data_IF_335662931118
#
_entry.id   IF_335662931118
#
_cell.length_a   1.000
_cell.length_b   1.000
_cell.length_c   1.000
_cell.angle_alpha   90.00
_cell.angle_beta   90.00
_cell.angle_gamma   90.00
#
_symmetry.space_group_name_H-M   'P 1'
#
loop_
_entity.id
_entity.type
_entity.pdbx_description
1 polymer ?
#
# COMPACT_ATOMS: atom_id res chain seq x y z
N UNK A 1 -3.98 -64.68 -33.96
CA UNK A 1 -3.64 -63.30 -34.73
C UNK A 1 -4.60 -62.33 -34.75
N UNK A 2 -4.23 -61.46 -33.37
CA UNK A 2 -4.51 -60.23 -32.94
C UNK A 2 -3.85 -59.14 -33.09
N UNK A 3 -4.24 -57.91 -34.01
CA UNK A 3 -3.97 -57.16 -34.73
C UNK A 3 -4.51 -55.91 -33.45
N UNK A 4 -3.40 -55.66 -32.54
CA UNK A 4 -3.41 -54.70 -31.83
C UNK A 4 -3.36 -53.44 -32.99
N UNK A 5 -4.07 -52.02 -32.28
CA UNK A 5 -4.19 -51.05 -33.40
C UNK A 5 -3.61 -50.11 -32.38
N UNK A 6 -2.36 -49.64 -32.01
CA UNK A 6 -1.92 -48.62 -31.60
C UNK A 6 -2.26 -46.89 -31.92
N UNK A 7 -3.19 -46.43 -31.37
CA UNK A 7 -3.74 -45.10 -31.14
C UNK A 7 -2.65 -43.97 -30.96
N UNK A 8 -1.81 -43.36 -31.79
CA UNK A 8 -0.42 -42.18 -31.61
C UNK A 8 -1.46 -41.18 -30.82
N UNK A 9 -0.99 -40.95 -29.66
CA UNK A 9 -1.72 -39.16 -29.02
C UNK A 9 -0.74 -38.58 -29.50
N UNK A 10 -1.30 -37.83 -30.16
CA UNK A 10 0.00 -36.44 -30.55
C UNK A 10 -0.89 -35.54 -29.15
N UNK A 11 0.52 -35.38 -28.11
CA UNK A 11 0.25 -34.14 -27.66
C UNK A 11 0.68 -32.96 -27.77
N UNK A 12 -0.40 -32.38 -28.25
CA UNK A 12 -0.10 -30.72 -28.70
C UNK A 12 0.44 -30.29 -27.23
N UNK A 13 1.60 -30.02 -27.38
CA UNK A 13 2.34 -28.66 -26.73
C UNK A 13 1.67 -27.95 -26.56
N UNK A 14 0.52 -26.42 -26.33
CA UNK A 14 0.57 -25.34 -26.81
C UNK A 14 1.84 -24.78 -25.77
N UNK A 15 2.94 -24.11 -26.10
CA UNK A 15 3.32 -23.51 -25.68
C UNK A 15 2.96 -21.82 -25.19
N UNK A 16 2.35 -21.34 -24.22
CA UNK A 16 1.83 -20.29 -23.77
C UNK A 16 3.21 -19.14 -24.26
N UNK A 17 2.82 -18.68 -25.16
CA UNK A 17 3.41 -17.17 -25.75
C UNK A 17 3.84 -16.32 -24.71
N UNK A 18 5.33 -16.28 -24.15
CA UNK A 18 5.27 -14.56 -23.33
C UNK A 18 4.56 -13.52 -23.32
N UNK A 19 3.70 -13.54 -22.31
CA UNK A 19 2.58 -12.19 -22.52
C UNK A 19 3.93 -11.23 -21.99
N UNK A 20 3.70 -10.10 -22.73
CA UNK A 20 4.54 -8.94 -22.22
C UNK A 20 3.62 -7.83 -21.57
N UNK A 21 4.24 -7.30 -20.24
CA UNK A 21 3.88 -6.14 -20.27
C UNK A 21 4.08 -4.71 -20.22
N UNK A 22 3.93 -3.47 -20.07
CA UNK A 22 4.59 -2.18 -20.09
C UNK A 22 4.70 -1.73 -18.27
N UNK A 23 5.72 -1.29 -18.16
CA UNK A 23 6.13 -0.85 -16.99
C UNK A 23 6.09 0.93 -16.66
N UNK A 24 5.85 1.20 -15.64
CA UNK A 24 6.71 2.78 -15.52
C UNK A 24 7.33 2.25 -14.48
N UNK A 25 8.79 3.01 -14.46
CA UNK A 25 9.94 2.55 -13.23
C UNK A 25 10.93 4.17 -13.39
N UNK A 26 11.29 4.12 -12.25
CA UNK A 26 12.36 5.53 -11.80
C UNK A 26 13.71 4.96 -12.53
N UNK A 27 13.64 6.54 -13.46
CA UNK A 27 14.85 6.35 -14.79
C UNK A 27 16.33 5.74 -14.19
N UNK A 28 16.24 5.86 -12.59
CA UNK A 28 17.78 5.33 -12.18
C UNK A 28 17.63 3.86 -12.02
N UNK A 29 16.54 3.07 -11.91
CA UNK A 29 16.77 2.01 -12.06
C UNK A 29 16.73 0.89 -13.48
N UNK A 30 16.82 1.82 -14.59
CA UNK A 30 16.38 1.02 -15.53
C UNK A 30 17.96 -0.13 -16.28
N UNK A 31 18.58 1.10 -15.64
CA UNK A 31 20.13 -0.13 -16.35
C UNK A 31 20.52 -1.39 -15.10
N UNK A 32 19.51 -1.68 -13.99
CA UNK A 32 19.69 -2.71 -13.18
C UNK A 32 18.48 -3.28 -13.44
N UNK A 33 17.73 -2.88 -14.13
CA UNK A 33 16.09 -3.62 -14.93
C UNK A 33 16.94 -4.64 -16.22
N UNK A 34 17.55 -3.78 -17.02
CA UNK A 34 18.07 -4.63 -18.48
C UNK A 34 19.29 -5.24 -18.18
N UNK A 35 19.62 -5.29 -16.65
CA UNK A 35 20.93 -6.14 -16.53
C UNK A 35 20.23 -7.57 -16.07
N UNK A 36 19.40 -7.35 -15.38
CA UNK A 36 18.41 -8.54 -14.44
C UNK A 36 17.45 -9.27 -15.56
N UNK A 37 16.62 -8.24 -16.05
CA UNK A 37 15.34 -8.73 -16.58
C UNK A 37 15.25 -8.71 -17.87
N UNK A 38 14.41 -9.52 -18.81
CA UNK A 38 14.41 -9.24 -20.17
C UNK A 38 13.14 -7.89 -20.93
N UNK A 39 13.85 -6.75 -20.83
CA UNK A 39 13.17 -5.75 -21.10
C UNK A 39 13.78 -4.76 -22.02
N UNK A 40 13.10 -3.79 -22.31
CA UNK A 40 13.24 -3.05 -23.25
C UNK A 40 12.76 -1.82 -23.17
N UNK A 41 13.79 -0.54 -22.99
CA UNK A 41 13.64 0.83 -22.77
C UNK A 41 12.85 1.19 -24.08
N UNK A 42 11.54 1.94 -23.68
CA UNK A 42 10.64 2.61 -24.82
C UNK A 42 10.75 4.32 -24.99
N UNK A 43 10.52 4.49 -23.69
CA UNK A 43 10.47 5.77 -23.64
C UNK A 43 10.90 6.37 -21.84
N UNK A 44 11.63 7.63 -21.84
CA UNK A 44 11.70 8.47 -20.64
C UNK A 44 11.66 10.15 -20.57
N UNK A 45 10.63 10.14 -19.47
CA UNK A 45 10.15 11.78 -19.23
C UNK A 45 10.73 12.08 -17.79
N UNK A 46 10.84 13.13 -17.96
CA UNK A 46 11.18 13.54 -16.23
C UNK A 46 11.78 12.61 -15.23
N UNK A 47 12.61 11.86 -15.55
CA UNK A 47 12.94 10.28 -14.59
C UNK A 47 12.12 9.70 -14.13
N UNK A 48 11.13 9.30 -15.18
CA UNK A 48 10.36 8.05 -15.14
C UNK A 48 10.44 7.42 -16.07
N UNK A 49 10.72 6.27 -16.82
CA UNK A 49 10.64 5.59 -17.77
C UNK A 49 9.91 4.46 -18.03
N UNK A 50 9.55 4.38 -19.08
CA UNK A 50 8.52 3.08 -19.86
C UNK A 50 9.77 1.67 -20.33
N UNK A 51 9.13 0.69 -19.77
CA UNK A 51 10.20 -0.60 -19.97
C UNK A 51 8.98 -1.45 -20.77
N UNK A 52 9.06 -2.26 -21.50
CA UNK A 52 8.86 -3.45 -22.08
C UNK A 52 9.11 -4.64 -21.17
N UNK A 53 8.63 -5.69 -20.53
CA UNK A 53 8.75 -6.57 -19.68
C UNK A 53 8.48 -7.57 -20.47
N UNK A 54 8.79 -9.08 -19.51
CA UNK A 54 8.22 -10.19 -19.40
C UNK A 54 7.29 -10.30 -18.38
N UNK A 55 5.70 -10.35 -18.21
CA UNK A 55 4.98 -11.18 -17.44
C UNK A 55 5.49 -11.70 -16.34
N UNK A 56 6.47 -13.44 -16.74
CA UNK A 56 7.40 -13.73 -16.35
C UNK A 56 8.16 -13.17 -15.25
N UNK A 57 8.62 -11.81 -15.31
CA UNK A 57 9.96 -11.06 -15.07
C UNK A 57 9.53 -10.44 -13.59
N UNK A 58 7.85 -9.86 -13.50
CA UNK A 58 8.16 -8.80 -12.66
C UNK A 58 8.45 -9.07 -11.09
N UNK A 59 8.14 -10.85 -10.54
CA UNK A 59 8.65 -11.20 -9.41
C UNK A 59 9.81 -10.57 -9.22
N UNK A 60 10.90 -11.13 -10.31
CA UNK A 60 12.26 -10.80 -10.02
C UNK A 60 12.57 -9.04 -10.18
N UNK A 61 12.16 -8.67 -10.79
CA UNK A 61 12.18 -7.18 -11.19
C UNK A 61 11.81 -6.14 -9.35
N UNK A 62 10.99 -6.65 -8.82
CA UNK A 62 10.41 -6.75 -7.60
C UNK A 62 11.52 -6.98 -6.60
N UNK A 63 12.04 -7.76 -6.67
CA UNK A 63 13.22 -8.84 -5.75
C UNK A 63 14.21 -7.52 -5.64
N UNK A 64 14.54 -7.35 -7.24
CA UNK A 64 15.53 -6.60 -7.72
C UNK A 64 15.14 -4.62 -7.29
N UNK A 65 14.15 -4.32 -7.46
CA UNK A 65 13.34 -2.89 -6.80
C UNK A 65 14.06 -3.09 -5.30
N UNK A 66 13.69 -3.93 -4.52
CA UNK A 66 13.67 -4.23 -3.07
C UNK A 66 15.47 -3.96 -2.77
N UNK A 67 16.16 -4.83 -2.89
CA UNK A 67 17.56 -5.47 -2.86
C UNK A 67 18.77 -4.05 -3.35
N UNK A 68 18.30 -3.51 -4.34
CA UNK A 68 18.81 -2.42 -5.02
C UNK A 68 19.07 -1.47 -4.45
N UNK A 69 17.43 -0.63 -4.54
CA UNK A 69 16.83 0.61 -4.39
C UNK A 69 15.76 0.55 -3.13
N UNK A 70 15.77 -0.61 -2.20
CA UNK A 70 14.63 -0.39 -1.27
C UNK A 70 13.39 0.01 -1.64
N UNK A 71 13.11 -0.26 -2.51
CA UNK A 71 11.81 0.23 -2.86
C UNK A 71 10.74 -1.17 -2.85
N UNK A 72 9.50 -1.02 -2.31
CA UNK A 72 8.75 -2.06 -1.59
C UNK A 72 7.88 -2.77 -3.05
N UNK A 73 7.54 -2.12 -3.44
CA UNK A 73 7.20 -1.93 -5.10
C UNK A 73 8.21 -1.15 -5.95
N UNK A 74 8.67 -0.40 -6.35
CA UNK A 74 9.71 0.23 -6.99
C UNK A 74 9.46 0.59 -8.66
N UNK A 75 7.76 -0.37 -9.20
CA UNK A 75 7.28 0.29 -10.72
C UNK A 75 6.24 0.07 -10.72
N UNK A 76 5.72 0.29 -11.87
CA UNK A 76 4.07 0.19 -11.90
C UNK A 76 3.54 -0.25 -13.30
N UNK A 77 2.57 -1.15 -13.27
CA UNK A 77 2.31 -1.99 -14.11
C UNK A 77 1.37 -1.70 -15.06
N UNK A 78 1.38 -1.93 -15.85
CA UNK A 78 0.15 -1.07 -17.33
C UNK A 78 -0.51 -1.78 -18.06
N UNK A 79 -1.65 -1.70 -18.28
CA UNK A 79 -2.52 -2.61 -19.12
C UNK A 79 -2.32 -2.63 -20.66
N UNK A 80 -1.47 -1.44 -21.17
CA UNK A 80 -1.24 -1.10 -22.67
C UNK A 80 0.01 -0.12 -22.12
N UNK A 81 0.42 0.12 -24.16
CA UNK A 81 1.93 0.66 -24.20
C UNK A 81 1.15 2.47 -23.69
N UNK A 82 0.41 2.56 -24.54
CA UNK A 82 -0.34 4.26 -24.16
C UNK A 82 -1.03 4.21 -23.16
N UNK A 83 -1.70 3.98 -22.18
CA UNK A 83 -1.37 3.87 -20.31
C UNK A 83 -0.07 3.86 -20.03
N UNK A 84 0.66 3.46 -20.52
CA UNK A 84 2.03 3.84 -19.89
C UNK A 84 2.95 5.06 -20.53
N UNK A 85 3.05 5.19 -22.06
CA UNK A 85 3.50 6.47 -21.92
C UNK A 85 2.63 7.70 -21.61
N UNK A 86 0.98 7.60 -21.29
CA UNK A 86 0.02 8.69 -20.87
C UNK A 86 0.65 9.11 -19.34
N UNK A 87 0.98 8.24 -18.53
CA UNK A 87 1.22 8.67 -17.13
C UNK A 87 3.02 9.23 -17.07
N UNK A 88 3.75 8.68 -18.45
CA UNK A 88 5.35 9.87 -18.56
C UNK A 88 5.19 11.20 -18.67
N UNK A 89 4.11 11.04 -19.64
CA UNK A 89 3.44 12.41 -20.39
C UNK A 89 2.72 13.55 -19.51
N UNK A 90 2.50 12.64 -18.34
CA UNK A 90 1.05 13.36 -17.34
C UNK A 90 1.74 14.11 -16.22
N UNK A 91 2.60 15.21 -16.73
CA UNK A 91 2.96 15.82 -15.40
C UNK A 91 2.77 16.75 -14.60
N UNK A 92 1.55 17.46 -15.86
CA UNK A 92 0.58 18.16 -14.89
C UNK A 92 -0.33 17.94 -13.95
N UNK A 93 -0.80 16.85 -14.32
CA UNK A 93 -1.48 16.01 -13.39
C UNK A 93 -0.67 15.69 -11.68
N UNK A 94 0.81 15.10 -11.62
CA UNK A 94 1.62 15.00 -11.05
C UNK A 94 1.73 16.22 -10.31
N UNK A 95 2.36 17.66 -11.09
CA UNK A 95 2.80 18.43 -10.51
C UNK A 95 1.95 19.38 -9.70
N UNK A 96 0.27 18.99 -10.07
CA UNK A 96 -1.01 19.30 -9.37
C UNK A 96 -0.99 18.96 -7.91
N UNK A 97 -0.93 17.29 -7.93
CA UNK A 97 -0.82 16.45 -7.02
C UNK A 97 -0.06 16.65 -5.65
N UNK A 98 1.34 17.08 -6.41
CA UNK A 98 2.14 17.58 -5.51
C UNK A 98 1.83 18.87 -4.76
N UNK A 99 1.49 19.74 -5.37
CA UNK A 99 1.39 21.49 -4.77
C UNK A 99 -0.37 21.79 -4.43
N UNK A 100 -1.10 20.60 -4.21
CA UNK A 100 -2.93 21.18 -4.32
C UNK A 100 -3.16 20.82 -2.97
N UNK A 101 -3.68 22.51 -2.89
CA UNK A 101 -3.78 22.99 -1.52
C UNK A 101 -5.52 23.02 -1.58
N UNK A 102 -6.17 21.89 -1.57
CA UNK A 102 -7.51 21.83 -1.17
C UNK A 102 -8.27 22.00 0.35
N UNK A 103 -7.21 21.84 0.80
CA UNK A 103 -7.60 22.05 2.16
C UNK A 103 -7.23 23.16 3.56
N UNK A 104 -7.86 23.72 4.62
CA UNK A 104 -7.46 24.21 4.93
C UNK A 104 -7.06 23.67 6.02
N UNK A 105 -5.48 23.16 6.31
CA UNK A 105 -4.90 22.19 7.30
C UNK A 105 -4.27 22.44 8.70
N UNK A 106 -5.79 23.65 8.99
CA UNK A 106 -5.71 23.52 10.84
C UNK A 106 -6.28 22.86 11.36
N UNK A 107 -5.57 22.84 12.52
CA UNK A 107 -5.97 21.60 13.53
C UNK A 107 -6.75 21.89 14.79
N UNK A 108 -7.41 21.92 14.97
CA UNK A 108 -8.89 22.26 15.34
C UNK A 108 -9.52 21.17 17.09
N UNK A 109 -9.87 19.96 16.56
CA UNK A 109 -10.14 18.77 16.91
C UNK A 109 -9.68 17.96 18.42
N UNK A 110 -8.96 19.51 18.82
CA UNK A 110 -7.77 18.45 19.97
C UNK A 110 -8.38 17.80 21.19
N UNK A 111 -9.38 18.34 21.53
CA UNK A 111 -10.24 17.55 22.56
C UNK A 111 -10.79 16.32 22.22
N UNK A 112 -11.10 16.08 20.70
CA UNK A 112 -11.48 14.42 20.16
C UNK A 112 -10.68 13.84 19.99
N UNK A 113 -9.20 14.55 19.35
CA UNK A 113 -7.93 13.65 18.74
C UNK A 113 -7.23 13.14 20.27
N UNK A 114 -7.30 13.86 21.29
CA UNK A 114 -6.60 13.65 22.51
C UNK A 114 -7.27 12.41 23.54
N UNK A 115 -8.73 12.69 23.06
CA UNK A 115 -9.81 11.26 23.88
C UNK A 115 -9.39 9.84 23.05
N UNK A 116 -9.23 10.40 22.25
CA UNK A 116 -9.56 8.75 20.99
C UNK A 116 -7.69 8.51 21.12
N UNK A 117 -6.86 9.24 21.29
CA UNK A 117 -5.33 8.35 21.71
C UNK A 117 -5.36 7.94 22.32
N UNK A 118 -5.77 8.04 23.22
CA UNK A 118 -5.96 6.98 25.00
C UNK A 118 -6.57 5.68 24.77
N UNK A 119 -7.07 5.47 23.58
CA UNK A 119 -7.71 4.07 23.47
C UNK A 119 -6.55 3.76 22.44
N UNK A 120 -5.88 4.10 21.79
CA UNK A 120 -5.25 2.99 20.73
C UNK A 120 -4.01 1.88 21.71
N UNK A 121 -3.99 0.71 21.40
CA UNK A 121 -3.79 -0.26 21.93
C UNK A 121 -2.87 -0.94 21.06
N UNK A 122 -1.68 -1.36 21.03
CA UNK A 122 -0.23 -1.91 20.97
C UNK A 122 -0.95 -3.30 20.70
N UNK A 123 -1.19 -3.99 21.96
CA UNK A 123 -2.00 -5.60 22.12
C UNK A 123 -3.00 -5.91 20.38
N UNK A 124 -3.70 -5.18 20.17
CA UNK A 124 -4.51 -5.31 19.14
C UNK A 124 -3.89 -5.44 17.70
N UNK A 125 -2.76 -4.67 17.82
CA UNK A 125 -2.22 -4.05 16.44
C UNK A 125 -0.90 -4.97 16.60
N UNK A 126 -0.32 -5.68 17.17
CA UNK A 126 0.58 -7.01 17.44
C UNK A 126 -0.85 -8.06 16.61
N UNK A 127 -1.59 -8.78 17.37
CA UNK A 127 -2.26 -10.19 17.38
C UNK A 127 -2.74 -9.66 15.96
N UNK A 128 -3.02 -8.60 15.18
CA UNK A 128 -3.52 -8.67 13.68
C UNK A 128 -2.23 -8.91 12.87
N UNK A 129 -1.22 -8.63 13.39
CA UNK A 129 0.66 -8.57 12.31
C UNK A 129 0.50 -10.29 12.78
N UNK A 130 0.42 -10.45 13.61
CA UNK A 130 0.89 -12.06 14.01
C UNK A 130 -0.12 -13.10 13.65
N UNK A 131 -1.58 -12.43 13.18
CA UNK A 131 -2.16 -13.28 12.65
C UNK A 131 -2.15 -13.17 10.50
N UNK A 132 -1.96 -12.00 10.58
CA UNK A 132 -1.71 -12.08 8.55
C UNK A 132 -0.64 -12.62 8.81
N UNK A 133 0.63 -12.91 9.59
CA UNK A 133 1.75 -13.68 9.52
C UNK A 133 1.74 -15.09 9.48
N UNK A 134 0.52 -15.39 9.83
CA UNK A 134 0.31 -16.93 9.85
C UNK A 134 -0.06 -17.61 8.83
N UNK A 135 -0.46 -16.78 8.09
CA UNK A 135 -0.80 -17.28 6.77
C UNK A 135 0.67 -18.11 5.92
N UNK A 136 0.73 -18.63 4.84
CA UNK A 136 1.71 -19.26 4.48
C UNK A 136 2.21 -17.93 3.50
N UNK A 137 1.86 -17.44 3.15
CA UNK A 137 1.97 -16.09 2.17
C UNK A 137 0.39 -15.01 2.33
N UNK A 138 0.49 -14.05 1.58
CA UNK A 138 -0.64 -13.30 0.87
C UNK A 138 -0.63 -12.82 -0.43
N UNK A 139 0.10 -13.91 -0.94
CA UNK A 139 -0.04 -13.72 -2.78
C UNK A 139 -0.81 -13.88 -3.79
N UNK A 140 -0.99 -12.00 -4.06
CA UNK A 140 -2.10 -11.78 -4.85
C UNK A 140 -2.72 -12.88 -5.67
N UNK A 141 -2.35 -13.92 -6.26
CA UNK A 141 -2.71 -15.05 -7.08
C UNK A 141 -2.77 -15.97 -6.16
N UNK A 142 -2.67 -16.27 -5.15
CA UNK A 142 -2.89 -17.54 -4.57
C UNK A 142 -3.72 -17.30 -3.24
N UNK A 143 -4.57 -18.72 -2.98
CA UNK A 143 -5.41 -19.03 -2.20
C UNK A 143 -5.68 -18.22 -0.82
N UNK A 144 -4.57 -17.98 -0.33
CA UNK A 144 -3.93 -18.17 1.59
C UNK A 144 -3.86 -16.21 1.05
N UNK A 145 -3.86 -15.40 -0.41
CA UNK A 145 -4.06 -14.33 -0.32
C UNK A 145 -5.62 -13.75 -0.36
N UNK A 146 -6.41 -14.52 -0.92
CA UNK A 146 -7.66 -14.60 -1.00
C UNK A 146 -8.40 -14.08 0.63
N UNK A 147 -8.08 -15.36 1.27
CA UNK A 147 -7.83 -15.77 2.44
C UNK A 147 -7.83 -14.86 3.50
N UNK A 148 -6.52 -14.06 3.18
CA UNK A 148 -6.32 -13.32 4.10
C UNK A 148 -7.47 -12.03 3.78
N UNK A 149 -7.56 -11.44 2.79
CA UNK A 149 -8.38 -10.26 2.66
C UNK A 149 -9.65 -10.75 3.54
N UNK A 150 -10.43 -12.08 2.97
CA UNK A 150 -11.73 -12.31 3.44
C UNK A 150 -11.81 -12.43 5.41
N UNK A 151 -10.06 -12.73 6.14
CA UNK A 151 -10.05 -12.66 7.45
C UNK A 151 -10.17 -11.13 7.53
N UNK A 152 -9.15 -10.25 6.61
CA UNK A 152 -9.45 -8.34 6.89
C UNK A 152 -11.24 -8.06 7.15
N UNK A 153 -12.04 -8.42 5.91
CA UNK A 153 -13.30 -7.86 5.69
C UNK A 153 -13.42 -8.44 6.85
N UNK A 154 -14.22 -9.68 7.13
CA UNK A 154 -14.73 -9.86 8.46
C UNK A 154 -14.20 -9.19 9.86
N UNK A 155 -12.60 -8.85 9.76
CA UNK A 155 -12.72 -8.40 11.09
C UNK A 155 -13.11 -6.87 11.17
N UNK A 156 -13.15 -5.59 9.78
CA UNK A 156 -13.69 -5.25 9.53
C UNK A 156 -15.42 -4.75 9.82
N UNK A 157 -16.03 -5.87 9.33
CA UNK A 157 -17.27 -5.99 9.48
C UNK A 157 -17.68 -5.85 10.96
N UNK A 158 -16.83 -6.66 12.09
CA UNK A 158 -17.34 -6.97 13.43
C UNK A 158 -16.97 -5.42 13.95
N UNK A 159 -15.80 -5.31 14.02
CA UNK A 159 -15.17 -3.73 14.34
C UNK A 159 -16.34 -2.89 13.66
N UNK A 160 -17.25 -2.65 12.78
CA UNK A 160 -18.49 -1.58 12.09
C UNK A 160 -19.65 -2.52 13.20
N UNK A 161 -19.89 -3.11 13.53
CA UNK A 161 -20.83 -3.70 14.35
C UNK A 161 -22.41 -3.61 13.91
N UNK A 162 -23.08 -2.92 14.56
CA UNK A 162 -24.71 -2.28 14.09
C UNK A 162 -24.51 -0.74 13.39
N UNK A 163 -23.49 -0.06 13.23
CA UNK A 163 -23.43 0.99 12.70
C UNK A 163 -23.75 1.45 11.14
N UNK A 164 -25.08 1.59 10.56
CA UNK A 164 -25.59 1.83 9.89
C UNK A 164 -24.83 2.84 8.46
N UNK A 165 -24.10 3.51 8.75
CA UNK A 165 -23.35 4.30 8.01
C UNK A 165 -21.88 3.48 7.63
N UNK A 166 -22.00 2.51 8.01
CA UNK A 166 -20.62 1.75 7.60
C UNK A 166 -20.81 0.74 6.94
N UNK A 167 -19.85 0.48 5.78
CA UNK A 167 -19.79 -0.50 4.89
C UNK A 167 -18.36 -1.39 5.00
N UNK A 168 -18.19 -2.66 4.62
CA UNK A 168 -17.08 -3.15 3.98
C UNK A 168 -17.39 -3.43 2.69
N UNK A 169 -16.68 -3.66 1.75
CA UNK A 169 -16.90 -4.28 0.52
C UNK A 169 -15.85 -4.77 0.05
N UNK A 170 -15.65 -5.80 -0.67
CA UNK A 170 -14.87 -5.87 -1.81
C UNK A 170 -14.80 -5.12 -2.97
N UNK A 171 -13.54 -4.63 -3.49
CA UNK A 171 -12.98 -4.29 -4.90
C UNK A 171 -12.27 -5.32 -5.38
N UNK A 172 -12.93 -5.77 -6.89
CA UNK A 172 -13.01 -6.95 -7.36
C UNK A 172 -11.72 -6.82 -8.47
N UNK A 173 -10.60 -7.43 -8.76
CA UNK A 173 -9.86 -6.64 -9.92
C UNK A 173 -10.13 -8.67 -10.71
N UNK A 174 -10.46 -8.06 -11.76
CA UNK A 174 -10.20 -8.91 -13.15
C UNK A 174 -9.48 -9.88 -13.42
N UNK A 175 -8.35 -9.60 -13.12
CA UNK A 175 -6.91 -10.35 -13.88
C UNK A 175 -6.31 -11.35 -12.47
N UNK A 176 -6.87 -11.53 -11.38
CA UNK A 176 -6.32 -11.82 -10.04
C UNK A 176 -7.51 -12.52 -8.81
N UNK A 177 -7.26 -12.91 -8.39
CA UNK A 177 -8.42 -13.54 -6.93
C UNK A 177 -8.59 -12.88 -6.14
N UNK A 178 -7.02 -12.06 -5.88
CA UNK A 178 -7.45 -11.34 -4.29
C UNK A 178 -7.91 -10.28 -4.31
N UNK A 179 -9.41 -9.89 -3.68
CA UNK A 179 -9.74 -8.72 -3.95
C UNK A 179 -9.25 -7.32 -3.00
N UNK A 180 -9.03 -6.07 -3.03
CA UNK A 180 -8.66 -4.97 -2.26
C UNK A 180 -10.05 -5.24 -0.87
N UNK A 181 -9.67 -4.45 -0.47
CA UNK A 181 -10.99 -4.78 0.52
C UNK A 181 -11.36 -3.43 1.07
N UNK A 182 -12.34 -2.70 1.09
CA UNK A 182 -12.81 -1.20 1.36
C UNK A 182 -13.74 -0.97 2.31
N UNK A 183 -13.46 -0.39 3.64
CA UNK A 183 -14.13 0.07 4.88
C UNK A 183 -14.52 1.64 4.14
N UNK A 184 -15.85 1.99 4.32
CA UNK A 184 -16.17 3.04 4.07
C UNK A 184 -17.35 3.52 5.60
N UNK A 185 -17.04 5.02 6.42
CA UNK A 185 -17.85 5.77 7.10
C UNK A 185 -18.00 6.67 6.19
N UNK A 186 -19.48 7.07 6.06
CA UNK A 186 -20.08 7.68 5.43
C UNK A 186 -20.05 8.95 6.47
N UNK A 187 -19.77 10.14 5.52
CA UNK A 187 -19.90 11.54 5.85
C UNK A 187 -21.14 12.11 6.77
N UNK A 188 -21.14 12.92 7.57
CA UNK A 188 -22.54 13.64 8.11
C UNK A 188 -23.12 14.71 7.55
N UNK A 189 -21.99 15.17 6.76
CA UNK A 189 -22.52 16.79 5.83
C UNK A 189 -21.47 16.99 4.75
N UNK A 190 -20.61 16.67 4.65
CA UNK A 190 -19.72 16.15 3.40
C UNK A 190 -19.21 15.07 2.49
N UNK A 191 -20.71 13.98 2.73
CA UNK A 191 -20.61 12.69 2.33
C UNK A 191 -20.10 12.64 0.81
N UNK A 192 -19.81 13.59 -0.16
CA UNK A 192 -18.85 13.47 -1.81
C UNK A 192 -17.43 13.97 -1.49
N UNK A 193 -17.05 14.65 -0.13
CA UNK A 193 -15.77 14.48 0.05
C UNK A 193 -14.56 13.29 0.55
N UNK A 194 -13.86 12.55 0.03
CA UNK A 194 -13.46 11.09 0.59
C UNK A 194 -11.65 11.35 1.05
N UNK A 195 -11.63 10.83 2.54
CA UNK A 195 -10.37 11.09 2.75
C UNK A 195 -10.02 9.60 2.72
N UNK A 196 -8.74 8.89 2.38
CA UNK A 196 -8.51 7.77 2.78
C UNK A 196 -7.27 7.38 2.99
N UNK A 197 -7.48 6.26 4.14
CA UNK A 197 -6.25 5.89 4.95
C UNK A 197 -5.87 4.10 4.29
N UNK A 198 -4.97 3.94 3.58
CA UNK A 198 -4.64 2.55 3.38
C UNK A 198 -3.14 1.87 3.36
N UNK A 199 -3.21 0.28 2.71
CA UNK A 199 -1.75 -0.27 2.87
C UNK A 199 -2.57 -1.33 2.18
N UNK A 200 -1.16 -1.80 1.53
CA UNK A 200 -1.68 -3.03 0.69
C UNK A 200 -1.41 -4.43 1.84
N UNK A 201 -1.76 -5.46 1.18
CA UNK A 201 -2.38 -6.66 2.38
C UNK A 201 -1.90 -7.99 1.77
N UNK A 202 -1.24 -7.39 0.38
CA UNK A 202 -0.31 -9.07 -0.16
C UNK A 202 1.07 -9.58 0.47
N UNK A 203 1.32 -9.95 0.27
CA UNK A 203 2.93 -10.58 0.51
C UNK A 203 3.79 -11.39 -0.55
N UNK A 204 5.06 -10.87 -0.75
CA UNK A 204 6.42 -11.69 -1.43
C UNK A 204 7.05 -12.52 -0.89
N UNK A 205 8.03 -13.24 -0.87
CA UNK A 205 9.39 -13.85 -0.42
C UNK A 205 10.17 -14.65 -1.76
N UNK A 206 11.14 -13.78 -2.32
CA UNK A 206 11.83 -13.91 -3.27
C UNK A 206 11.05 -14.59 -4.35
N UNK A 207 12.32 -14.68 -5.43
CA UNK A 207 11.69 -15.20 -7.01
C UNK A 207 11.10 -16.54 -6.61
N UNK A 208 11.38 -17.10 -6.28
CA UNK A 208 11.34 -19.18 -6.22
C UNK A 208 9.91 -19.50 -5.29
N UNK A 209 9.25 -19.75 -5.81
CA UNK A 209 7.65 -20.48 -5.02
C UNK A 209 7.03 -19.35 -5.25
N UNK A 210 6.45 -18.26 -5.37
CA UNK A 210 5.29 -17.53 -6.02
C UNK A 210 4.73 -17.88 -4.95
N UNK A 211 3.21 -18.48 -5.64
CA UNK A 211 1.78 -18.70 -4.34
C UNK A 211 2.46 -19.49 -3.20
N UNK A 212 3.45 -20.65 -3.56
CA UNK A 212 4.19 -21.53 -2.73
C UNK A 212 5.07 -21.04 -1.90
N UNK A 213 5.35 -19.98 -2.17
CA UNK A 213 6.58 -19.23 -0.88
C UNK A 213 5.95 -18.87 0.06
N UNK A 214 7.17 -19.38 1.36
CA UNK A 214 6.79 -18.63 2.50
C UNK A 214 7.06 -17.28 2.98
N UNK A 215 5.72 -16.09 3.11
CA UNK A 215 5.86 -14.70 3.15
C UNK A 215 5.55 -14.39 4.02
N UNK A 216 6.17 -14.53 5.57
CA UNK A 216 4.84 -14.18 6.49
C UNK A 216 4.74 -12.23 6.66
N UNK A 217 5.59 -11.19 6.00
CA UNK A 217 5.64 -10.35 5.11
C UNK A 217 5.00 -9.25 6.65
N UNK A 218 5.38 -9.92 8.10
CA UNK A 218 4.84 -9.40 9.31
C UNK A 218 4.98 -7.45 9.24
N UNK A 219 5.98 -6.69 8.98
CA UNK A 219 6.58 -5.61 8.56
C UNK A 219 5.87 -5.39 7.01
N UNK A 220 6.04 -6.13 6.39
CA UNK A 220 5.49 -5.82 5.38
C UNK A 220 4.42 -6.60 4.26
N UNK A 221 3.39 -6.23 4.69
CA UNK A 221 2.71 -5.02 5.16
C UNK A 221 1.62 -5.33 5.87
N UNK A 222 1.78 -6.57 6.65
CA UNK A 222 0.81 -7.01 7.95
C UNK A 222 0.99 -5.57 9.13
N UNK A 223 2.24 -4.97 9.20
CA UNK A 223 1.66 -3.94 10.10
C UNK A 223 0.89 -2.86 9.72
N UNK A 224 1.19 -2.22 8.56
CA UNK A 224 0.24 -1.44 7.75
C UNK A 224 -1.02 -1.10 8.09
N UNK A 225 -2.03 -2.74 7.81
CA UNK A 225 -3.43 -3.12 7.38
C UNK A 225 -3.60 -3.65 9.24
N UNK A 226 -2.69 -3.93 10.08
CA UNK A 226 -2.95 -3.58 11.77
C UNK A 226 -3.31 -2.58 12.33
N UNK A 227 -2.10 -1.32 12.05
CA UNK A 227 -2.20 0.25 12.30
C UNK A 227 -3.99 0.42 11.93
N UNK A 228 -4.41 0.33 10.65
CA UNK A 228 -5.25 0.81 10.39
C UNK A 228 -6.20 0.21 10.86
N UNK A 229 -6.32 -1.04 10.91
CA UNK A 229 -7.32 -2.17 11.94
C UNK A 229 -7.35 -1.53 12.93
N UNK A 230 -6.49 -1.00 13.46
CA UNK A 230 -6.58 -0.46 15.36
C UNK A 230 -7.28 1.23 15.42
N UNK A 231 -6.65 1.70 14.06
CA UNK A 231 -7.41 2.87 13.71
C UNK A 231 -8.81 3.48 13.58
N UNK A 232 -9.22 1.85 12.96
CA UNK A 232 -10.85 1.54 12.62
C UNK A 232 -11.50 1.30 13.65
N UNK A 233 -10.30 0.29 14.86
CA UNK A 233 -11.22 0.20 16.23
C UNK A 233 -11.76 1.56 16.93
N UNK A 234 -10.55 1.93 17.48
CA UNK A 234 -10.79 3.63 17.86
C UNK A 234 -11.95 4.48 17.30
N UNK A 235 -11.92 4.26 15.80
CA UNK A 235 -13.03 5.31 15.61
C UNK A 235 -14.26 4.89 15.44
N UNK A 236 -14.64 3.00 15.42
CA UNK A 236 -15.45 2.46 15.98
C UNK A 236 -16.40 2.98 17.59
N UNK A 237 -15.32 2.31 18.38
CA UNK A 237 -15.28 2.73 20.02
C UNK A 237 -15.80 3.98 20.28
N UNK A 238 -15.06 4.78 20.11
CA UNK A 238 -15.10 6.22 20.50
C UNK A 238 -16.44 6.70 19.26
N UNK A 239 -17.09 5.90 19.01
CA UNK A 239 -18.32 6.30 18.31
C UNK A 239 -18.20 7.38 17.23
N UNK A 240 -17.26 7.86 16.75
CA UNK A 240 -16.90 8.79 15.88
C UNK A 240 -17.98 9.09 14.69
N UNK A 241 -18.38 9.95 14.69
CA UNK A 241 -18.71 10.39 13.33
C UNK A 241 -18.40 11.35 12.54
N UNK A 242 -17.62 11.43 11.10
CA UNK A 242 -17.18 12.24 10.62
C UNK A 242 -18.19 12.96 9.24
N UNK A 243 -17.70 14.39 9.40
CA UNK A 243 -18.16 15.33 8.10
C UNK A 243 -17.85 14.74 7.00
N UNK A 244 -16.70 14.45 7.16
CA UNK A 244 -16.47 13.78 5.45
C UNK A 244 -16.45 12.15 5.18
N UNK A 245 -16.63 11.45 4.26
CA UNK A 245 -16.37 9.98 4.14
C UNK A 245 -14.84 9.85 3.69
N UNK A 246 -14.97 8.55 5.45
CA UNK A 246 -13.26 8.44 5.32
C UNK A 246 -13.36 7.32 4.57
N UNK A 247 -12.65 6.12 4.21
CA UNK A 247 -12.42 4.61 3.23
C UNK A 247 -11.18 4.28 4.02
N UNK A 248 -11.05 3.19 4.77
CA UNK A 248 -10.40 2.13 4.59
C UNK A 248 -9.99 1.31 3.72
N UNK A 249 -8.78 1.04 3.43
CA UNK A 249 -8.20 0.41 2.37
C UNK A 249 -7.40 -0.95 2.91
N UNK A 250 -7.47 -1.93 2.14
CA UNK A 250 -6.23 -3.07 1.94
C UNK A 250 -6.25 -3.99 0.51
N UNK A 251 -5.19 -2.28 0.11
CA UNK A 251 -4.99 -3.36 -1.28
C UNK A 251 -4.60 -4.51 -1.52
N UNK A 252 -4.89 -5.18 -2.71
CA UNK A 252 -4.25 -6.07 -3.10
C UNK A 252 -2.99 -5.96 -4.31
N UNK A 253 -2.04 -6.53 -4.42
CA UNK A 253 -1.12 -6.90 -5.62
C UNK A 253 -0.36 -5.40 -5.78
N UNK A 254 -0.03 -4.63 -4.29
CA UNK A 254 1.53 -3.99 -4.46
C UNK A 254 2.36 -4.26 -5.08
N UNK A 255 3.03 -5.59 -4.52
CA UNK A 255 4.52 -6.35 -4.38
C UNK A 255 4.52 -7.22 -6.23
N UNK A 256 3.68 -6.63 -6.82
CA UNK A 256 3.59 -6.48 -8.78
C UNK A 256 3.39 -5.39 -9.39
N UNK A 257 3.76 -4.53 -8.90
CA UNK A 257 3.65 -3.15 -9.85
C UNK A 257 2.42 -2.01 -9.42
N UNK A 258 1.63 -2.19 -7.85
CA UNK A 258 0.59 -1.20 -7.45
C UNK A 258 -0.12 -1.75 -8.30
N UNK A 259 -0.63 -2.78 -8.71
CA UNK A 259 -1.44 -3.01 -9.48
C UNK A 259 -3.35 -2.91 -8.50
N UNK A 260 -3.68 -3.22 -7.38
CA UNK A 260 -4.53 -2.82 -7.02
C UNK A 260 -5.08 -1.53 -6.49
N UNK A 261 -4.42 -0.91 -5.61
CA UNK A 261 -4.44 0.76 -6.12
C UNK A 261 -4.45 1.53 -7.08
N UNK A 262 -3.37 0.76 -8.13
CA UNK A 262 -3.99 1.26 -9.55
C UNK A 262 -5.55 2.00 -9.84
N UNK A 263 -5.70 0.44 -9.85
CA UNK A 263 -6.93 0.03 -10.10
C UNK A 263 -8.20 0.83 -9.93
N UNK A 264 -8.06 1.50 -8.04
CA UNK A 264 -8.89 2.01 -7.48
C UNK A 264 -8.86 3.37 -7.88
N UNK A 265 -7.65 3.76 -7.52
CA UNK A 265 -7.37 5.33 -8.34
C UNK A 265 -8.23 5.89 -9.26
N UNK A 266 -7.07 4.97 -10.01
CA UNK A 266 -8.11 5.36 -12.05
C UNK A 266 -9.29 5.14 -11.99
N UNK A 267 -10.45 4.60 -11.30
CA UNK A 267 -11.53 4.39 -11.44
C UNK A 267 -11.89 5.70 -10.87
N UNK A 268 -11.25 5.81 -9.36
CA UNK A 268 -11.92 7.28 -8.60
C UNK A 268 -11.54 8.57 -9.45
N UNK A 269 -10.50 8.47 -10.27
CA UNK A 269 -10.55 9.73 -11.11
C UNK A 269 -11.26 9.74 -12.01
N UNK A 270 -11.61 8.59 -12.79
CA UNK A 270 -12.68 8.21 -14.16
C UNK A 270 -14.21 8.92 -13.48
N UNK A 271 -14.66 8.18 -12.31
CA UNK A 271 -15.86 8.50 -11.36
C UNK A 271 -16.36 10.14 -10.94
N UNK A 272 -14.78 10.75 -11.28
CA UNK A 272 -14.74 12.52 -10.62
C UNK A 272 -15.04 12.19 -9.00
N UNK A 273 -14.61 10.99 -8.64
CA UNK A 273 -14.61 11.31 -6.92
C UNK A 273 -14.09 12.53 -6.48
N UNK A 274 -14.15 12.79 -5.51
CA UNK A 274 -13.72 14.23 -4.69
C UNK A 274 -12.81 14.11 -3.47
N UNK A 275 -11.54 12.76 -3.68
CA UNK A 275 -10.53 12.31 -3.11
C UNK A 275 -10.08 13.72 -2.20
N UNK A 276 -9.65 13.98 -0.92
CA UNK A 276 -9.22 15.22 -0.41
C UNK A 276 -8.12 14.85 0.19
N UNK A 277 -8.26 13.91 0.48
CA UNK A 277 -6.37 13.22 1.13
C UNK A 277 -6.38 11.82 0.91
N UNK A 278 -5.01 11.81 1.04
CA UNK A 278 -5.00 9.93 0.89
C UNK A 278 -3.74 9.62 2.05
N UNK A 279 -3.68 9.07 2.86
CA UNK A 279 -2.44 8.19 3.79
C UNK A 279 -2.31 6.95 3.41
N UNK A 280 -0.70 6.67 3.15
CA UNK A 280 -0.21 5.34 2.85
C UNK A 280 0.43 5.08 3.98
N UNK A 281 -0.14 3.61 4.81
CA UNK A 281 0.87 3.23 5.63
C UNK A 281 1.31 1.79 5.20
N UNK A 282 2.96 1.56 4.66
CA UNK A 282 3.53 0.57 4.54
C UNK A 282 4.76 0.75 4.76
N UNK A 283 4.50 -0.28 5.79
CA UNK A 283 5.59 -0.68 6.72
C UNK A 283 5.37 0.06 8.15
N UNK A 284 4.99 -0.16 9.24
CA UNK A 284 4.89 0.64 10.50
C UNK A 284 5.61 0.21 11.87
N UNK A 285 6.86 -1.28 11.42
CA UNK A 285 6.38 -1.56 12.93
C UNK A 285 8.27 -2.10 13.32
N UNK A 286 9.12 -1.62 12.12
CA UNK A 286 10.50 -1.63 12.56
C UNK A 286 11.66 -0.43 12.62
N UNK A 287 11.94 -0.24 14.04
CA UNK A 287 12.58 1.10 14.14
C UNK A 287 14.19 0.69 13.73
N UNK A 288 14.39 1.30 12.91
CA UNK A 288 15.53 1.76 11.88
C UNK A 288 15.95 2.26 12.10
N UNK A 289 15.70 3.65 11.92
CA UNK A 289 16.55 4.88 12.43
C UNK A 289 16.59 5.14 14.03
N UNK A 290 17.57 5.52 14.56
CA UNK A 290 18.16 5.65 16.15
C UNK A 290 17.42 7.10 16.39
N UNK A 291 17.12 8.29 15.64
CA UNK A 291 16.53 9.57 15.71
C UNK A 291 15.39 9.07 15.60
N UNK A 292 14.91 9.10 14.70
CA UNK A 292 13.81 9.17 14.14
C UNK A 292 12.82 8.05 14.39
N UNK A 293 11.04 8.28 15.16
CA UNK A 293 10.56 7.17 15.27
C UNK A 293 9.48 7.20 13.78
N UNK A 294 9.27 8.24 12.92
CA UNK A 294 8.50 8.26 11.50
C UNK A 294 9.18 9.49 10.78
N UNK A 295 9.82 8.58 9.72
CA UNK A 295 9.72 9.58 8.60
C UNK A 295 8.69 9.92 7.63
N UNK A 296 8.55 11.45 7.05
CA UNK A 296 7.94 11.17 5.86
C UNK A 296 8.40 11.50 4.60
N UNK A 297 7.94 10.50 3.54
CA UNK A 297 8.40 10.58 2.04
C UNK A 297 8.31 11.96 1.21
N UNK A 298 9.17 12.38 0.50
CA UNK A 298 8.90 13.44 0.09
C UNK A 298 8.83 13.97 -1.57
N UNK A 299 9.06 12.39 -2.21
CA UNK A 299 8.55 12.09 -3.55
C UNK A 299 7.29 11.70 -3.68
N UNK A 300 7.01 11.80 -4.87
CA UNK A 300 5.30 11.60 -4.80
C UNK A 300 4.48 11.10 -4.08
N UNK A 301 4.49 12.58 -3.15
CA UNK A 301 3.35 13.36 -2.09
C UNK A 301 3.12 14.50 -2.25
N UNK A 302 2.26 15.01 -1.77
CA UNK A 302 1.28 15.84 -1.61
C UNK A 302 2.36 17.00 -0.74
N UNK A 303 3.36 18.45 -1.08
CA UNK A 303 3.86 18.49 -0.06
C UNK A 303 2.85 19.26 1.03
N UNK A 304 2.06 20.06 0.89
CA UNK A 304 1.03 20.87 2.20
C UNK A 304 0.39 19.56 3.45
N UNK A 305 -0.05 18.16 2.58
CA UNK A 305 -0.86 17.11 3.50
C UNK A 305 0.16 16.92 4.25
N UNK A 306 1.60 16.57 3.59
CA UNK A 306 2.84 16.14 4.13
C UNK A 306 3.25 16.96 5.34
N UNK A 307 3.33 18.09 5.30
CA UNK A 307 3.50 19.19 6.15
C UNK A 307 2.52 18.90 7.61
N UNK A 308 1.51 18.86 7.00
CA UNK A 308 0.17 18.79 8.11
C UNK A 308 0.29 17.45 8.86
N UNK A 309 0.72 16.35 8.66
CA UNK A 309 1.23 15.15 9.47
C UNK A 309 2.28 15.12 9.95
N UNK A 310 3.13 16.13 9.45
CA UNK A 310 3.75 16.61 11.08
C UNK A 310 3.69 17.40 11.78
N UNK A 311 3.04 18.41 11.70
CA UNK A 311 2.12 19.40 12.28
C UNK A 311 0.99 18.46 13.15
N UNK A 312 0.41 17.53 13.26
CA UNK A 312 -0.32 16.44 13.72
C UNK A 312 0.82 15.94 14.82
N UNK A 313 1.69 14.84 14.59
CA UNK A 313 2.55 14.52 15.43
C UNK A 313 3.29 15.91 16.58
N UNK A 314 3.92 16.96 16.02
CA UNK A 314 4.32 18.19 17.22
C UNK A 314 2.95 18.36 17.82
N UNK A 315 1.57 18.61 17.81
CA UNK A 315 0.82 18.97 17.83
C UNK A 315 -0.45 18.18 19.11
N UNK A 316 0.31 16.43 18.55
CA UNK A 316 -0.67 15.29 19.13
C UNK A 316 -0.23 14.39 19.80
N UNK A 317 1.57 14.03 19.35
CA UNK A 317 2.45 12.83 19.43
C UNK A 317 3.70 13.68 20.18
N UNK A 318 3.77 14.15 20.83
CA UNK A 318 4.61 15.03 21.64
C UNK A 318 6.23 14.14 21.64
N UNK A 319 6.24 12.91 22.19
CA UNK A 319 6.68 11.75 22.79
C UNK A 319 7.57 10.75 21.02
N UNK A 320 6.95 11.17 19.84
CA UNK A 320 7.16 11.10 18.72
C UNK A 320 8.48 11.97 18.12
N UNK A 321 9.29 11.28 17.63
CA UNK A 321 10.38 12.10 16.36
C UNK A 321 10.29 11.74 15.27
N UNK A 322 10.59 12.51 14.40
CA UNK A 322 9.62 12.83 13.06
C UNK A 322 10.79 13.48 11.65
N UNK A 323 11.06 13.07 11.10
CA UNK A 323 11.91 13.93 9.85
C UNK A 323 11.16 13.15 8.50
N UNK A 324 12.15 13.69 7.70
CA UNK A 324 12.01 13.43 5.67
C UNK A 324 13.13 12.23 5.40
N UNK A 325 12.50 11.65 4.60
CA UNK A 325 13.29 10.61 3.57
C UNK A 325 12.13 10.77 1.62
N UNK A 326 13.53 10.23 1.17
CA UNK A 326 13.01 9.59 -0.29
C UNK A 326 13.03 8.56 -0.40
N UNK A 327 12.09 7.65 -1.05
CA UNK A 327 12.07 6.65 -1.53
C UNK A 327 12.31 6.25 -3.23
N UNK A 328 11.57 7.21 -4.61
CA UNK A 328 11.74 6.68 -5.85
C UNK A 328 10.66 6.60 -6.26
N UNK A 329 10.44 6.46 -7.74
CA UNK A 329 8.96 6.45 -8.33
C UNK A 329 8.80 4.55 -8.19
N UNK A 330 7.43 4.51 -8.08
CA UNK A 330 6.43 3.87 -7.29
C UNK A 330 6.87 2.93 -6.36
N UNK A 331 7.32 3.82 -4.91
CA UNK A 331 7.63 3.16 -4.01
C UNK A 331 6.38 2.33 -3.07
N UNK A 332 5.31 2.51 -3.54
CA UNK A 332 4.04 2.29 -2.69
C UNK A 332 3.05 2.85 -3.00
N UNK A 333 1.79 2.37 -2.64
CA UNK A 333 0.33 3.07 -3.36
C UNK A 333 0.10 4.13 -3.34
N UNK A 334 0.64 4.99 -2.23
CA UNK A 334 0.42 6.44 -2.47
C UNK A 334 0.55 7.06 -3.84
N UNK A 335 2.00 6.39 -4.35
CA UNK A 335 2.08 7.06 -5.73
C UNK A 335 0.97 6.74 -7.17
N UNK A 336 0.55 5.34 -6.53
CA UNK A 336 -1.15 5.35 -7.21
C UNK A 336 -2.29 6.67 -7.25
N UNK A 337 -2.23 7.03 -6.32
CA UNK A 337 -2.99 8.54 -5.96
C UNK A 337 -2.32 9.21 -6.69
N UNK A 338 -0.95 9.55 -6.76
CA UNK A 338 -0.90 10.95 -6.76
C UNK A 338 -0.46 11.18 -8.42
N UNK A 339 -0.20 9.70 -9.46
CA UNK A 339 -0.29 9.47 -10.35
C UNK A 339 -1.57 9.84 -10.93
N UNK A 340 -2.89 9.62 -10.02
CA UNK A 340 -4.40 10.35 -10.24
C UNK A 340 -4.25 11.21 -9.98
N UNK A 341 -3.51 12.28 -9.74
CA UNK A 341 -4.17 13.13 -9.27
C UNK A 341 -4.17 13.96 -7.71
N UNK A 342 -4.37 12.94 -7.09
CA UNK A 342 -4.90 13.18 -5.93
C UNK A 342 -3.62 13.67 -4.71
N UNK A 343 -4.24 14.01 -3.44
CA UNK A 343 -3.35 14.36 -2.52
C UNK A 343 -2.84 13.24 -1.99
N UNK A 344 -1.64 12.73 -1.26
CA UNK A 344 -1.34 11.51 -0.64
C UNK A 344 0.09 11.96 0.36
N UNK A 345 0.36 11.31 1.11
CA UNK A 345 1.33 11.34 2.05
C UNK A 345 1.75 10.13 2.50
N UNK A 346 3.24 9.60 2.75
CA UNK A 346 3.38 8.63 3.48
C UNK A 346 4.65 8.80 4.57
N UNK A 347 3.93 8.51 5.49
CA UNK A 347 4.57 7.98 6.63
C UNK A 347 5.23 6.91 6.62
N UNK A 348 6.45 6.94 7.39
CA UNK A 348 7.71 5.50 6.73
C UNK A 348 8.45 4.95 8.27
N UNK A 349 8.63 3.77 8.62
CA UNK A 349 8.58 3.54 10.40
C UNK A 349 10.77 4.26 10.12
N UNK A 350 11.45 4.00 8.96
CA UNK A 350 13.04 4.33 8.78
C UNK A 350 13.69 5.32 7.86
N UNK A 351 14.23 6.16 7.70
CA UNK A 351 15.17 6.39 6.57
C UNK A 351 15.40 5.29 5.85
N UNK A 352 14.89 5.34 4.32
CA UNK A 352 15.42 3.95 2.83
C UNK A 352 16.35 3.59 3.35
N UNK A 353 17.62 4.12 3.89
CA UNK A 353 19.00 3.41 4.33
C UNK A 353 18.73 2.50 5.61
N UNK A 354 17.78 3.03 6.35
CA UNK A 354 17.36 1.82 7.33
C UNK A 354 16.97 1.15 7.67
N UNK A 355 15.70 1.06 6.48
CA UNK A 355 14.88 0.25 5.97
C UNK A 355 15.01 -1.71 6.88
N UNK A 356 13.94 -1.95 7.20
CA UNK A 356 13.94 -3.62 7.38
C UNK A 356 14.49 -4.28 6.22
N UNK A 357 15.73 -4.80 6.38
CA UNK A 357 16.28 -5.60 5.12
C UNK A 357 16.13 -7.25 5.32
N UNK A 358 15.15 -7.68 5.92
CA UNK A 358 14.17 -9.14 5.98
C UNK A 358 12.91 -8.49 5.22
N UNK A 359 12.25 -7.93 4.64
CA UNK A 359 11.25 -7.57 3.75
C UNK A 359 11.24 -8.54 2.61
N UNK A 360 10.27 -8.61 2.08
CA UNK A 360 10.21 -9.66 0.76
C UNK A 360 11.17 -11.31 1.27
N UNK A 361 11.18 -11.65 2.18
CA UNK A 361 11.93 -13.16 2.48
C UNK A 361 11.18 -14.00 3.55
N UNK A 362 11.33 -14.72 3.69
CA UNK A 362 10.44 -15.85 4.80
C UNK A 362 10.86 -15.26 6.09
N UNK A 363 11.90 -14.68 6.45
CA UNK A 363 12.41 -14.12 7.47
C UNK A 363 11.81 -12.67 7.77
N UNK A 364 11.01 -11.65 7.57
CA UNK A 364 9.91 -10.67 7.54
C UNK A 364 9.13 -11.19 8.89
N UNK A 365 9.36 -11.42 9.70
CA UNK A 365 8.46 -11.99 11.03
C UNK A 365 8.59 -10.83 12.19
N UNK A 366 7.74 -11.10 13.02
CA UNK A 366 8.03 -9.77 14.10
C UNK A 366 8.97 -9.72 15.07
N UNK A 367 9.44 -10.97 15.19
CA UNK A 367 10.78 -10.72 15.67
C UNK A 367 12.33 -10.27 14.64
N UNK A 368 11.78 -9.22 14.23
CA UNK A 368 12.76 -8.93 14.02
C UNK A 368 13.19 -7.78 14.44
N UNK A 369 14.61 -7.20 14.82
CA UNK A 369 15.38 -6.47 15.82
C UNK A 369 14.52 -5.32 15.89
N UNK A 370 14.15 -4.49 14.93
CA UNK A 370 13.67 -2.92 15.02
C UNK A 370 12.02 -3.33 15.63
N UNK A 371 11.48 -4.47 15.68
CA UNK A 371 10.30 -4.56 16.25
C UNK A 371 10.01 -5.35 17.69
N UNK A 372 11.33 -6.07 17.56
CA UNK A 372 11.41 -7.03 19.09
C UNK A 372 10.35 -7.41 19.32
N UNK A 373 9.29 -8.32 18.50
CA UNK A 373 8.49 -9.26 18.63
C UNK A 373 7.14 -8.07 19.35
N UNK A 374 7.23 -6.90 19.30
CA UNK A 374 5.74 -5.93 19.84
C UNK A 374 5.23 -5.49 18.82
N UNK A 375 4.17 -4.28 18.98
CA UNK A 375 3.79 -3.45 17.90
C UNK A 375 4.32 -2.01 18.12
N UNK A 376 4.67 -1.97 19.13
CA UNK A 376 5.31 -0.36 20.07
C UNK A 376 5.74 0.51 18.89
N UNK A 377 6.11 0.29 17.68
CA UNK A 377 6.97 1.10 17.01
C UNK A 377 5.71 1.49 16.01
N UNK A 378 4.45 0.58 15.34
CA UNK A 378 3.25 0.35 14.83
C UNK A 378 2.19 1.62 15.52
N UNK A 379 2.12 0.97 16.60
CA UNK A 379 1.19 2.16 17.63
C UNK A 379 1.35 3.44 17.29
N UNK A 380 2.44 3.87 17.46
CA UNK A 380 2.81 5.88 16.77
C UNK A 380 1.87 5.51 15.89
N UNK A 381 2.26 4.91 14.69
CA UNK A 381 1.45 5.43 13.20
C UNK A 381 -0.07 4.83 13.92
N UNK A 382 -0.46 4.15 14.20
CA UNK A 382 -1.79 3.86 14.70
C UNK A 382 -2.62 5.60 15.53
N UNK A 383 -1.62 6.07 16.54
CA UNK A 383 -2.18 7.40 16.52
C UNK A 383 -1.77 8.32 16.02
N UNK A 384 -0.70 8.57 14.66
CA UNK A 384 -0.89 9.03 13.95
C UNK A 384 -2.61 9.39 13.00
N UNK A 385 -2.72 8.44 12.17
CA UNK A 385 -3.58 7.44 11.75
C UNK A 385 -4.94 8.24 12.67
N UNK A 386 -5.54 7.65 13.64
CA UNK A 386 -6.54 8.41 14.50
C UNK A 386 -6.16 10.22 14.27
N UNK A 387 -5.28 11.06 14.70
CA UNK A 387 -5.26 11.94 14.39
C UNK A 387 -5.65 12.65 12.87
N UNK A 388 -4.83 12.00 11.97
CA UNK A 388 -5.59 12.62 10.61
C UNK A 388 -6.81 12.10 10.38
N UNK A 389 -7.71 11.27 10.96
CA UNK A 389 -9.09 10.64 10.45
C UNK A 389 -10.02 12.13 11.35
N UNK A 390 -9.59 12.29 12.52
CA UNK A 390 -10.02 13.05 13.11
C UNK A 390 -10.09 14.56 12.59
N UNK A 391 -8.87 14.78 12.53
CA UNK A 391 -8.76 16.53 11.75
C UNK A 391 -8.91 16.67 10.51
N UNK A 392 -8.54 15.42 9.94
CA UNK A 392 -9.22 15.60 8.13
C UNK A 392 -10.61 15.43 8.57
N UNK A 393 -11.42 14.69 8.93
CA UNK A 393 -12.72 14.39 9.22
C UNK A 393 -14.06 15.67 9.34
N UNK A 394 -13.35 16.34 9.57
CA UNK A 394 -14.18 17.59 10.00
C UNK A 394 -14.68 18.50 9.41
#
# INVERSE_FOLDING_TARGET
MKKLWMISLMVVSSVAMAKDLYITIGSDAVQSAEKSVKSNLLASQEGISVLRIQESDVELLSELMHEKFNRCGGFIVHDSLDEALQVISDSKTRLQAKSLDLFNYNISEGETVQRMLTQVNEFGIREMILKLSSFRNRYYKAQTGVDSQAYVKSTWEKLAGSRADVSVDYFQHDRWPQPSVVMTVEGTSKKDEIIVIGGHADSIAGFFGRERARAPGADDNASGIATITEVIRVIMDGGYKPERTVQFMAYAAEEVGLLGSKAIANQYKRDGKKVVGVVQFDMTNHKGTEELDIVFMTDYTNEAQTKFMGSLIDTYLTDVSWGYSRCGYGCSDHASWHNAGFPASMPFESTMNDINGKIHTARDTIDVAGSGGTADHAEKFARLGVAFVVEMGK
#
